data_IF_465394531861
#
_entry.id   IF_465394531861
#
_cell.length_a   1.000
_cell.length_b   1.000
_cell.length_c   1.000
_cell.angle_alpha   90.00
_cell.angle_beta   90.00
_cell.angle_gamma   90.00
#
_symmetry.space_group_name_H-M   'P 1'
#
loop_
_entity.id
_entity.type
_entity.pdbx_description
1 polymer ?
#
# COMPACT_ATOMS: atom_id res chain seq x y z
N UNK A 1 -4.05 -12.14 10.11
CA UNK A 1 -4.93 -10.95 10.62
C UNK A 1 -6.21 -11.07 9.25
N UNK A 2 -7.45 -9.96 9.37
CA UNK A 2 -8.32 -10.11 8.46
C UNK A 2 -7.82 -8.98 8.12
N UNK A 3 -8.47 -8.28 6.86
CA UNK A 3 -8.31 -7.25 5.94
C UNK A 3 -8.78 -5.70 6.93
N UNK A 4 -9.69 -5.65 7.39
CA UNK A 4 -10.21 -5.02 8.95
C UNK A 4 -9.40 -4.56 9.30
N UNK A 5 -8.76 -5.56 9.93
CA UNK A 5 -8.02 -5.23 11.28
C UNK A 5 -6.57 -4.70 10.37
N UNK A 6 -6.18 -5.52 9.64
CA UNK A 6 -4.78 -4.84 8.78
C UNK A 6 -5.40 -3.43 8.44
N UNK A 7 -6.17 -2.85 7.99
CA UNK A 7 -6.26 -1.70 7.33
C UNK A 7 -6.20 -0.47 8.48
N UNK A 8 -7.11 -1.27 9.79
CA UNK A 8 -7.66 0.02 10.97
C UNK A 8 -5.49 -0.05 11.17
N UNK A 9 -5.24 -1.35 11.24
CA UNK A 9 -3.84 -1.08 12.29
C UNK A 9 -2.85 0.02 11.28
N UNK A 10 -2.57 -0.09 9.92
CA UNK A 10 -2.05 0.36 9.20
C UNK A 10 -2.16 2.13 8.75
N UNK A 11 -3.46 2.48 9.34
CA UNK A 11 -3.87 3.66 9.15
C UNK A 11 -3.19 4.46 10.80
N UNK A 12 -3.68 3.55 11.69
CA UNK A 12 -3.64 4.26 12.41
C UNK A 12 -1.76 4.26 13.24
N UNK A 13 -1.21 3.73 12.38
CA UNK A 13 0.63 3.85 12.30
C UNK A 13 0.66 4.86 11.83
N UNK A 14 0.05 5.20 10.27
CA UNK A 14 0.38 6.14 9.32
C UNK A 14 0.13 7.33 9.97
N UNK A 15 -1.18 7.83 10.91
CA UNK A 15 -2.29 8.97 10.85
C UNK A 15 -0.73 9.46 12.03
N UNK A 16 -0.58 8.53 13.08
CA UNK A 16 0.24 8.75 14.32
C UNK A 16 1.21 9.70 13.78
N UNK A 17 2.03 8.73 13.01
CA UNK A 17 3.60 9.37 12.47
C UNK A 17 4.17 8.65 11.02
N UNK A 18 3.33 9.90 9.77
CA UNK A 18 3.44 9.17 8.66
C UNK A 18 4.65 8.80 8.17
N UNK A 19 6.03 9.28 8.90
CA UNK A 19 7.16 8.72 8.70
C UNK A 19 7.29 7.65 8.66
N UNK A 20 6.79 6.25 9.25
CA UNK A 20 6.45 4.96 9.57
C UNK A 20 5.79 4.66 8.23
N UNK A 21 5.44 4.94 7.06
CA UNK A 21 5.36 4.63 5.78
C UNK A 21 6.61 4.18 4.91
N UNK A 22 6.80 3.69 4.69
CA UNK A 22 8.04 3.30 3.83
C UNK A 22 7.56 2.57 2.49
N UNK A 23 7.65 3.64 1.34
CA UNK A 23 6.98 3.87 0.15
C UNK A 23 8.40 3.00 -0.37
N UNK A 24 8.69 2.16 -1.39
CA UNK A 24 9.59 1.52 -1.75
C UNK A 24 9.75 1.95 -2.99
N UNK A 25 10.52 2.95 -3.55
CA UNK A 25 11.29 3.39 -4.94
C UNK A 25 11.34 2.31 -6.14
N UNK A 26 10.88 1.39 -6.20
CA UNK A 26 10.81 1.21 -7.13
C UNK A 26 11.00 1.33 -8.77
N UNK A 27 11.40 0.94 -9.94
CA UNK A 27 11.08 1.45 -11.04
C UNK A 27 9.28 1.78 -11.60
N UNK A 28 8.79 0.60 -11.93
CA UNK A 28 7.22 0.91 -12.02
C UNK A 28 6.39 1.84 -10.57
N UNK A 29 6.85 2.16 -9.73
CA UNK A 29 6.36 2.80 -8.69
C UNK A 29 7.26 4.23 -8.93
N UNK A 30 8.15 4.25 -9.27
CA UNK A 30 8.39 6.04 -9.73
C UNK A 30 7.85 6.21 -11.09
N UNK A 31 7.99 5.27 -12.23
CA UNK A 31 7.18 5.58 -13.19
C UNK A 31 5.78 6.41 -12.82
N UNK A 32 5.01 5.67 -12.44
CA UNK A 32 3.46 5.69 -11.67
C UNK A 32 3.39 6.98 -11.13
N UNK A 33 4.15 7.58 -10.24
CA UNK A 33 4.40 8.36 -9.11
C UNK A 33 4.78 9.97 -10.75
N UNK A 34 5.63 9.78 -11.16
CA UNK A 34 5.79 10.74 -12.28
C UNK A 34 4.86 10.61 -13.17
N UNK A 35 4.55 9.51 -13.57
CA UNK A 35 2.99 9.67 -14.86
C UNK A 35 1.49 10.90 -14.28
N UNK A 36 1.37 10.54 -13.20
CA UNK A 36 0.20 11.06 -12.51
C UNK A 36 0.35 12.44 -11.78
N UNK A 37 1.80 12.36 -11.28
CA UNK A 37 2.07 13.99 -10.99
C UNK A 37 1.83 13.78 -8.84
N UNK A 38 1.75 12.65 -8.54
CA UNK A 38 1.87 12.43 -7.23
C UNK A 38 2.71 12.57 -6.36
N UNK A 39 2.40 13.15 -5.00
CA UNK A 39 3.44 13.67 -3.90
C UNK A 39 3.45 12.32 -3.16
N UNK A 40 4.60 12.14 -2.10
CA UNK A 40 4.28 11.05 -0.95
C UNK A 40 2.86 11.32 -0.06
N UNK A 41 2.27 12.47 -0.03
CA UNK A 41 1.44 12.57 0.75
C UNK A 41 -0.16 12.30 0.04
N UNK A 42 0.07 12.60 -1.80
CA UNK A 42 -1.35 12.10 -2.23
C UNK A 42 -0.82 10.30 -2.23
N UNK A 43 0.09 9.81 -2.18
CA UNK A 43 0.30 8.12 -1.48
C UNK A 43 -0.48 7.99 -0.72
N UNK A 44 0.17 8.46 0.45
CA UNK A 44 -0.24 8.06 1.82
C UNK A 44 -1.60 8.55 1.81
N UNK A 45 -2.44 9.91 1.49
CA UNK A 45 -3.89 9.63 1.02
C UNK A 45 -4.14 8.73 0.89
N UNK A 46 -3.87 8.06 -0.20
CA UNK A 46 -4.33 6.94 -0.95
C UNK A 46 -4.59 5.68 -0.12
N UNK A 47 -3.54 5.58 0.26
CA UNK A 47 -3.66 4.58 1.29
C UNK A 47 -4.13 4.43 2.46
N UNK A 48 -4.67 5.82 3.35
CA UNK A 48 -5.35 6.09 4.62
C UNK A 48 -6.69 5.77 4.06
N UNK A 49 -7.01 6.24 2.78
CA UNK A 49 -8.63 6.12 2.37
C UNK A 49 -9.25 4.60 1.37
N UNK A 50 -7.92 3.77 1.73
CA UNK A 50 -8.30 2.53 1.38
C UNK A 50 -9.63 2.13 2.16
N UNK A 51 -10.34 0.95 1.24
CA UNK A 51 -11.45 0.41 2.05
C UNK A 51 -11.39 -0.98 2.42
N UNK A 52 -12.08 -1.92 2.91
CA UNK A 52 -11.96 -3.58 2.71
C UNK A 52 -12.59 -4.00 1.35
N UNK A 53 -13.71 -3.36 0.94
CA UNK A 53 -13.75 -3.45 -0.29
C UNK A 53 -12.77 -3.40 -1.88
N UNK A 54 -11.61 -2.98 -1.43
CA UNK A 54 -10.34 -2.40 -2.34
C UNK A 54 -10.24 -3.91 -2.25
N UNK A 55 -9.89 -5.12 -1.62
CA UNK A 55 -9.03 -5.72 -1.39
C UNK A 55 -9.12 -6.64 -2.94
N UNK A 56 -7.99 -7.16 -3.29
CA UNK A 56 -7.84 -7.53 -4.61
C UNK A 56 -7.51 -8.65 -4.33
N UNK A 57 -6.41 -9.53 -3.44
CA UNK A 57 -5.68 -10.31 -2.94
C UNK A 57 -5.32 -10.16 -1.29
N UNK A 58 -5.19 -11.57 -0.94
CA UNK A 58 -4.34 -11.62 0.57
C UNK A 58 -5.16 -12.11 1.77
N UNK A 59 -4.65 -12.79 2.85
CA UNK A 59 -3.47 -12.19 3.03
C UNK A 59 -2.71 -13.69 2.29
N UNK A 60 -1.22 -12.51 1.94
CA UNK A 60 -0.24 -13.65 1.21
C UNK A 60 0.86 -13.83 1.76
N UNK A 61 1.57 -15.07 1.82
CA UNK A 61 2.94 -15.00 2.44
C UNK A 61 4.02 -14.30 1.63
N UNK A 62 4.80 -13.43 2.42
CA UNK A 62 6.35 -13.26 1.59
C UNK A 62 6.99 -13.41 1.39
N UNK A 63 7.75 -13.74 0.26
CA UNK A 63 8.65 -14.57 -0.50
C UNK A 63 10.23 -15.05 0.51
N UNK A 64 9.86 -14.04 0.82
CA UNK A 64 11.81 -13.20 1.06
C UNK A 64 11.73 -13.30 2.81
N UNK A 65 10.20 -12.67 3.31
CA UNK A 65 10.55 -13.07 5.24
C UNK A 65 8.98 -12.95 5.05
N UNK A 66 9.11 -15.03 5.31
CA UNK A 66 8.35 -15.61 5.71
C UNK A 66 7.17 -14.89 6.65
N UNK A 67 7.60 -14.77 7.81
CA UNK A 67 6.47 -14.06 9.29
C UNK A 67 5.85 -13.24 8.62
N UNK A 68 6.17 -12.48 7.44
CA UNK A 68 5.27 -11.13 7.35
C UNK A 68 4.47 -11.75 6.03
N UNK A 69 2.85 -10.93 6.03
CA UNK A 69 2.02 -11.22 5.50
C UNK A 69 1.40 -9.92 4.66
N UNK A 70 0.96 -9.81 3.25
CA UNK A 70 1.09 -9.12 2.12
C UNK A 70 -0.51 -8.78 1.87
N UNK A 71 -1.09 -7.85 1.58
CA UNK A 71 -2.50 -7.43 1.40
C UNK A 71 -2.24 -6.62 0.19
N UNK A 72 -2.68 -7.12 -1.00
CA UNK A 72 -3.18 -6.70 -2.24
C UNK A 72 -4.39 -5.50 -2.49
N UNK A 73 -4.31 -4.21 -2.99
CA UNK A 73 -5.40 -3.81 -2.95
C UNK A 73 -5.59 -2.78 -4.32
N UNK A 74 -6.68 -2.95 -4.96
CA UNK A 74 -6.94 -2.20 -6.30
C UNK A 74 -7.64 -0.89 -6.37
N UNK A 75 -7.36 -0.10 -6.46
CA UNK A 75 -7.74 1.76 -6.33
C UNK A 75 -8.07 2.55 -7.58
N UNK A 76 -9.12 2.88 -7.97
CA UNK A 76 -8.87 3.93 -9.06
C UNK A 76 -8.47 5.22 -8.47
N UNK A 77 -7.83 6.08 -9.22
CA UNK A 77 -6.77 7.18 -8.59
C UNK A 77 -6.70 7.20 -10.51
N UNK A 78 -7.11 8.92 -10.56
CA UNK A 78 -7.24 9.92 -11.28
C UNK A 78 -7.25 8.74 -12.84
N UNK A 79 -8.09 8.53 -13.00
CA UNK A 79 -8.91 7.06 -14.14
C UNK A 79 -8.03 6.34 -14.33
N UNK A 80 -6.80 6.09 -13.53
CA UNK A 80 -6.60 5.06 -13.76
C UNK A 80 -6.53 3.56 -12.05
N UNK A 81 -6.46 2.61 -12.72
CA UNK A 81 -6.98 1.44 -11.46
C UNK A 81 -5.19 0.89 -10.85
N UNK A 82 -4.59 1.64 -9.40
CA UNK A 82 -3.30 1.61 -9.51
C UNK A 82 -3.76 0.33 -8.43
N UNK A 83 -2.54 -0.65 -8.34
CA UNK A 83 -1.84 -1.70 -7.78
C UNK A 83 -1.50 -1.39 -6.64
N UNK A 84 -1.52 -1.96 -5.07
CA UNK A 84 -1.35 -0.99 -4.26
C UNK A 84 -0.76 -2.21 -3.25
N UNK A 85 0.52 -2.77 -2.87
CA UNK A 85 0.36 -4.07 -2.06
C UNK A 85 1.45 -3.57 -1.23
N UNK A 86 1.02 -3.86 0.28
CA UNK A 86 1.05 -3.10 1.51
C UNK A 86 1.16 -4.56 2.53
N UNK A 87 2.27 -4.43 3.49
CA UNK A 87 2.71 -5.27 4.92
C UNK A 87 2.99 -4.73 5.75
N UNK A 88 2.79 -5.25 7.33
CA UNK A 88 3.11 -4.76 8.56
C UNK A 88 4.94 -5.09 8.82
N UNK A 89 5.60 -4.47 8.80
CA UNK A 89 7.27 -4.87 9.29
C UNK A 89 7.06 -4.47 10.73
N UNK A 90 7.67 -5.75 11.39
CA UNK A 90 7.53 -6.03 13.01
C UNK A 90 6.24 -5.29 13.87
N UNK A 91 5.58 -5.12 13.10
CA UNK A 91 3.82 -4.26 13.67
C UNK A 91 3.81 -3.05 13.84
N UNK A 92 5.00 -2.66 13.05
CA UNK A 92 5.37 -0.86 13.44
C UNK A 92 5.45 0.02 12.43
N UNK A 93 5.66 -0.32 10.98
CA UNK A 93 6.30 0.25 9.94
C UNK A 93 5.40 -0.69 8.93
N UNK A 94 4.71 0.19 8.07
CA UNK A 94 3.62 -0.02 6.74
C UNK A 94 5.01 0.34 5.67
N UNK A 95 4.91 -0.92 5.24
CA UNK A 95 5.95 -1.08 3.51
C UNK A 95 4.72 -1.00 2.68
N UNK A 96 5.22 -0.38 1.75
CA UNK A 96 4.22 -0.48 0.74
C UNK A 96 4.92 -0.68 -0.56
N UNK A 97 5.18 -1.68 -0.86
CA UNK A 97 6.19 -2.20 -1.77
C UNK A 97 5.51 -1.90 -3.32
N UNK A 98 4.02 -1.63 -3.35
CA UNK A 98 4.19 -1.79 -4.91
C UNK A 98 2.46 -0.57 -4.69
N UNK A 99 2.67 0.60 -5.51
CA UNK A 99 2.40 1.75 -5.75
C UNK A 99 1.86 1.78 -7.23
N UNK A 100 1.67 0.73 -8.03
CA UNK A 100 1.67 1.77 -9.71
C UNK A 100 0.85 1.28 -10.11
N UNK A 101 0.47 1.98 -11.65
CA UNK A 101 -0.83 1.47 -12.69
C UNK A 101 -0.86 -0.03 -12.99
N UNK A 102 -2.14 -0.56 -12.57
CA UNK A 102 -2.26 -1.85 -12.68
C UNK A 102 -2.22 -1.94 -14.35
N UNK A 103 -1.18 -3.51 -15.12
CA UNK A 103 -1.01 -2.70 -16.44
C UNK A 103 -2.06 -4.30 -17.05
N UNK A 104 -2.55 -4.55 -16.52
CA UNK A 104 -3.54 -5.85 -16.55
C UNK A 104 -5.04 -5.11 -17.38
#
# INVERSE_FOLDING_TARGET
>A
MEVSIFLRKIKEIIKEDPSKLDWIPTKKNRRTRQELGLSLQDIEDSIITLEANDIFRGPEIDRDIPDEILYIFKKNLESQIIYIKLKLRDNKIVVCLSFHIDEE
#
